data_IF_009819979038
#
_entry.id   IF_009819979038
#
_cell.length_a   1.000
_cell.length_b   1.000
_cell.length_c   1.000
_cell.angle_alpha   90.00
_cell.angle_beta   90.00
_cell.angle_gamma   90.00
#
_symmetry.space_group_name_H-M   'P 1'
#
loop_
_entity.id
_entity.type
_entity.pdbx_description
1 polymer ?
#
# COMPACT_ATOMS: atom_id res chain seq x y z
N UNK A 1 -20.20 5.96 9.78
CA UNK A 1 -19.25 6.42 10.59
C UNK A 1 -17.36 6.44 9.93
N UNK A 2 -16.88 7.38 9.33
CA UNK A 2 -15.84 7.11 8.92
C UNK A 2 -14.56 7.55 9.83
N UNK A 3 -13.97 6.30 10.33
CA UNK A 3 -13.05 6.45 10.86
C UNK A 3 -11.71 7.75 10.14
N UNK A 4 -10.85 8.42 11.28
CA UNK A 4 -10.69 9.50 11.27
C UNK A 4 -9.12 8.50 10.70
N UNK A 5 -8.64 8.07 9.10
CA UNK A 5 -7.37 8.15 8.58
C UNK A 5 -6.24 8.10 9.38
N UNK A 6 -5.35 7.77 10.68
CA UNK A 6 -4.63 7.68 11.53
C UNK A 6 -3.02 7.18 10.68
N UNK A 7 -2.54 8.75 9.86
CA UNK A 7 -1.34 8.82 9.25
C UNK A 7 0.36 8.56 10.28
N UNK A 8 0.17 8.24 11.56
CA UNK A 8 1.19 7.81 11.89
C UNK A 8 2.47 6.94 11.76
N UNK A 9 1.77 5.88 10.82
CA UNK A 9 2.47 4.87 10.44
C UNK A 9 2.14 4.86 8.41
N UNK A 10 2.52 5.53 8.05
CA UNK A 10 2.63 5.71 6.93
C UNK A 10 3.50 6.40 6.33
N UNK A 11 4.83 5.92 5.30
CA UNK A 11 5.60 6.81 5.17
C UNK A 11 4.82 7.35 3.59
N UNK A 12 5.07 8.39 3.08
CA UNK A 12 4.27 9.25 2.19
C UNK A 12 5.45 8.70 1.08
N UNK A 13 5.15 8.32 -0.27
CA UNK A 13 6.55 8.09 -0.89
C UNK A 13 6.24 9.39 -2.62
N UNK A 14 7.27 9.96 -2.66
CA UNK A 14 7.28 10.52 -3.89
C UNK A 14 6.91 9.90 -5.44
N UNK A 15 6.12 10.45 -6.42
CA UNK A 15 6.11 9.73 -7.14
C UNK A 15 6.93 8.79 -8.02
N UNK A 16 7.62 9.35 -8.11
CA UNK A 16 8.97 8.84 -8.97
C UNK A 16 9.95 7.32 -8.13
N UNK A 17 8.97 6.97 -6.96
CA UNK A 17 10.08 6.19 -6.10
C UNK A 17 8.75 4.82 -5.97
N UNK A 18 7.88 4.91 -7.03
CA UNK A 18 6.74 4.19 -7.03
C UNK A 18 7.11 3.34 -8.09
N UNK A 19 6.82 2.13 -7.79
CA UNK A 19 7.69 0.71 -8.75
C UNK A 19 6.06 0.41 -9.37
N UNK A 20 6.29 -0.36 -10.87
CA UNK A 20 5.45 -0.25 -11.85
C UNK A 20 4.88 -1.93 -11.31
N UNK A 21 4.03 -2.18 -11.43
CA UNK A 21 2.87 -3.22 -10.74
C UNK A 21 2.20 -3.41 -9.60
N UNK A 22 2.61 -2.49 -8.28
CA UNK A 22 2.78 -2.22 -6.90
C UNK A 22 1.26 -1.64 -7.15
N UNK A 23 0.87 -1.89 -6.19
CA UNK A 23 -0.76 -1.72 -5.24
C UNK A 23 0.13 -0.12 -4.18
N UNK A 24 -0.98 1.02 -4.65
CA UNK A 24 -0.43 1.89 -3.51
C UNK A 24 -1.81 2.45 -3.48
N UNK A 25 -2.00 3.19 -1.76
CA UNK A 25 -3.15 3.72 -1.16
C UNK A 25 -2.46 5.74 -2.14
N UNK A 26 -3.51 5.87 -2.86
CA UNK A 26 -3.72 7.19 -3.25
C UNK A 26 -4.29 8.46 -2.94
N UNK A 27 -4.20 9.16 -1.96
CA UNK A 27 -4.73 10.09 -1.59
C UNK A 27 -4.81 11.50 -2.56
N UNK A 28 -5.70 11.61 -3.10
CA UNK A 28 -5.72 13.45 -3.78
C UNK A 28 -6.87 14.23 -3.25
N UNK A 29 -6.38 15.50 -3.67
CA UNK A 29 -7.69 16.75 -3.23
C UNK A 29 -8.15 16.98 -4.61
N UNK A 30 -9.75 16.74 -4.55
CA UNK A 30 -10.81 17.31 -5.16
C UNK A 30 -11.79 17.87 -4.76
N UNK A 31 -11.85 19.00 -5.27
CA UNK A 31 -13.11 20.28 -4.66
C UNK A 31 -12.92 20.53 -3.52
N UNK A 32 -12.16 21.23 -2.91
CA UNK A 32 -11.45 20.95 -1.61
C UNK A 32 -11.54 19.43 -0.54
N UNK A 33 -12.46 18.45 -1.22
CA UNK A 33 -12.04 17.23 -0.09
C UNK A 33 -11.36 16.11 -0.91
N UNK A 34 -10.12 15.48 0.20
CA UNK A 34 -9.62 14.45 0.16
C UNK A 34 -10.64 13.03 -0.15
N UNK A 35 -9.95 12.69 -1.52
CA UNK A 35 -10.34 11.36 -1.80
C UNK A 35 -9.81 10.02 -1.90
N UNK A 36 -9.69 9.13 -1.58
CA UNK A 36 -9.20 7.78 -0.99
C UNK A 36 -9.24 6.93 -1.81
N UNK A 37 -8.10 6.46 -3.37
CA UNK A 37 -8.39 5.51 -4.00
C UNK A 37 -6.89 4.48 -3.60
N UNK A 38 -7.56 3.19 -4.02
CA UNK A 38 -6.29 2.19 -4.12
C UNK A 38 -6.47 1.45 -5.59
N UNK A 39 -4.55 1.52 -6.46
CA UNK A 39 -4.37 1.82 -7.42
C UNK A 39 -3.20 1.19 -7.79
N UNK A 40 -3.17 0.22 -9.04
CA UNK A 40 -1.53 -0.60 -9.38
C UNK A 40 -1.35 0.11 -9.98
N UNK A 41 -0.04 1.28 -9.98
CA UNK A 41 0.89 1.58 -10.41
C UNK A 41 1.14 1.06 -11.64
N UNK A 42 1.41 1.73 -12.80
CA UNK A 42 2.02 1.57 -14.51
C UNK A 42 2.90 2.29 -14.91
N UNK A 43 3.51 3.15 -14.31
CA UNK A 43 4.69 3.98 -14.76
C UNK A 43 3.99 5.63 -15.04
N UNK A 44 5.13 6.05 -15.38
CA UNK A 44 5.27 7.39 -15.29
C UNK A 44 5.33 8.33 -17.00
N UNK A 45 4.11 9.35 -17.30
CA UNK A 45 4.63 10.25 -18.25
C UNK A 45 5.88 10.63 -18.41
N UNK A 46 6.25 10.45 -19.47
CA UNK A 46 7.70 11.08 -19.39
C UNK A 46 7.72 12.64 -19.78
N UNK A 47 6.60 13.13 -20.22
CA UNK A 47 5.96 14.54 -20.90
C UNK A 47 5.17 15.17 -19.88
N UNK A 48 4.57 14.83 -18.78
CA UNK A 48 3.74 15.92 -18.34
C UNK A 48 3.53 15.26 -16.79
N UNK A 49 5.02 14.22 -16.37
CA UNK A 49 5.18 13.69 -14.74
C UNK A 49 3.33 13.44 -13.89
N UNK A 50 2.88 12.67 -15.08
CA UNK A 50 1.66 12.07 -14.51
C UNK A 50 1.69 10.41 -13.83
N UNK A 51 1.69 9.94 -12.91
CA UNK A 51 1.77 8.68 -12.75
C UNK A 51 0.49 8.14 -12.92
N UNK A 52 0.42 6.95 -13.97
CA UNK A 52 -0.94 6.21 -14.08
C UNK A 52 -1.27 5.41 -13.09
N UNK A 53 -1.93 4.97 -13.05
CA UNK A 53 -2.70 4.10 -12.07
C UNK A 53 -4.20 2.91 -12.82
N UNK A 54 -4.26 1.42 -12.34
CA UNK A 54 -5.17 1.20 -12.68
C UNK A 54 -6.08 0.69 -11.68
N UNK A 55 -6.97 0.95 -11.40
CA UNK A 55 -8.13 1.38 -10.39
C UNK A 55 -9.01 0.19 -10.40
N UNK A 56 -9.40 -0.57 -9.39
CA UNK A 56 -10.87 -1.62 -9.74
C UNK A 56 -11.61 -0.61 -9.09
N UNK A 57 -13.14 -0.63 -10.37
CA UNK A 57 -14.02 0.22 -10.09
C UNK A 57 -15.01 -1.63 -9.54
N UNK A 58 -16.10 -1.42 -8.89
CA UNK A 58 -16.82 -2.48 -8.37
C UNK A 58 -17.96 -2.72 -9.76
N UNK A 59 -17.87 -1.85 -10.67
CA UNK A 59 -19.04 -1.94 -11.75
C UNK A 59 -18.05 -1.94 -12.98
N UNK A 60 -17.42 -1.17 -13.26
CA UNK A 60 -16.79 -1.15 -14.73
C UNK A 60 -15.32 -1.81 -15.09
N UNK A 61 -15.33 -3.04 -14.13
CA UNK A 61 -13.82 -3.84 -13.95
C UNK A 61 -12.44 -2.42 -13.20
N UNK A 62 -11.62 -2.12 -14.31
CA UNK A 62 -10.74 -1.36 -14.25
C UNK A 62 -10.79 -0.23 -15.17
N UNK A 63 -10.71 1.18 -14.06
CA UNK A 63 -10.21 2.33 -14.79
C UNK A 63 -8.77 3.10 -14.85
N UNK A 64 -8.50 3.41 -15.88
CA UNK A 64 -7.15 4.52 -15.79
C UNK A 64 -7.27 5.57 -15.13
N UNK A 65 -6.34 5.97 -13.75
CA UNK A 65 -6.33 7.31 -13.86
C UNK A 65 -4.53 7.92 -14.05
N UNK A 66 -5.10 9.16 -13.79
CA UNK A 66 -3.31 9.55 -14.10
C UNK A 66 -3.90 11.08 -12.54
N UNK A 67 -2.64 10.68 -11.99
CA UNK A 67 -2.57 11.48 -10.50
C UNK A 67 -0.71 12.20 -10.75
N UNK A 68 -0.76 13.59 -10.21
CA UNK A 68 0.35 14.17 -10.24
C UNK A 68 1.27 14.16 -8.59
N UNK A 69 2.05 14.62 -8.81
CA UNK A 69 2.81 15.45 -7.57
C UNK A 69 1.99 16.11 -6.27
N UNK A 70 0.52 16.50 -6.40
CA UNK A 70 -0.15 17.27 -5.71
C UNK A 70 -0.90 15.94 -4.50
N UNK A 71 -0.83 15.09 -5.40
CA UNK A 71 -1.12 13.39 -4.72
C UNK A 71 0.09 12.74 -3.82
N UNK A 72 -0.87 12.33 -2.91
CA UNK A 72 -0.12 11.46 -1.55
C UNK A 72 -0.14 10.23 -2.13
N UNK A 73 1.01 9.00 -1.92
CA UNK A 73 1.30 8.21 -2.49
C UNK A 73 1.30 7.27 -1.16
N UNK A 74 1.11 5.74 -1.00
CA UNK A 74 1.38 5.43 0.36
C UNK A 74 1.60 3.44 0.07
N UNK A 75 2.36 3.02 0.64
CA UNK A 75 2.16 1.32 -0.06
C UNK A 75 0.65 1.07 0.68
N UNK A 76 0.30 0.46 -0.03
CA UNK A 76 -1.26 -0.92 -0.24
C UNK A 76 -0.76 -1.98 1.18
N UNK A 77 -0.58 -1.97 2.12
CA UNK A 77 -0.46 -2.75 2.82
C UNK A 77 -1.92 -3.50 3.42
N UNK A 78 -1.95 -4.27 2.86
CA UNK A 78 -3.73 -5.49 3.00
C UNK A 78 -3.46 -5.67 4.46
N UNK A 79 -4.47 -5.54 5.31
CA UNK A 79 -4.69 -6.24 6.51
C UNK A 79 -4.57 -7.80 6.55
N UNK A 80 -4.94 -8.38 5.48
CA UNK A 80 -4.90 -9.80 5.28
C UNK A 80 -3.00 -10.01 5.28
N UNK A 81 -2.20 -9.35 4.16
CA UNK A 81 -0.67 -9.41 4.71
C UNK A 81 -0.17 -9.47 5.68
N UNK A 82 -0.92 -7.99 6.74
CA UNK A 82 0.45 -8.27 8.00
C UNK A 82 -0.45 -8.99 8.88
N UNK A 83 -1.53 -10.03 8.53
CA UNK A 83 -1.86 -11.38 9.48
C UNK A 83 -0.94 -12.42 9.32
N UNK A 84 -1.31 -12.65 7.63
CA UNK A 84 0.09 -13.79 6.66
C UNK A 84 1.64 -13.58 7.47
N UNK A 85 2.33 -12.10 7.54
CA UNK A 85 3.65 -12.05 8.17
C UNK A 85 3.58 -12.49 9.49
N UNK A 86 2.52 -12.35 10.30
CA UNK A 86 2.63 -12.33 12.08
C UNK A 86 2.41 -13.69 11.55
N UNK A 87 1.69 -14.43 11.36
CA UNK A 87 1.58 -15.89 11.03
C UNK A 87 2.71 -16.56 11.04
N UNK A 88 3.07 -16.37 10.02
CA UNK A 88 4.62 -16.59 9.17
C UNK A 88 5.83 -16.88 10.63
N UNK A 89 6.18 -15.49 10.98
CA UNK A 89 6.98 -15.48 11.92
C UNK A 89 6.54 -15.88 13.25
N UNK A 90 5.30 -15.88 13.89
CA UNK A 90 4.90 -17.01 14.50
C UNK A 90 5.18 -18.54 14.55
N UNK A 91 5.30 -18.86 13.06
CA UNK A 91 5.83 -20.34 12.56
C UNK A 91 7.07 -20.51 13.17
N UNK A 92 8.03 -19.57 11.95
CA UNK A 92 8.82 -19.91 12.00
C UNK A 92 9.66 -19.54 13.61
N UNK A 93 9.31 -18.91 13.98
CA UNK A 93 10.09 -19.14 15.88
C UNK A 93 9.36 -20.09 16.76
N UNK A 94 8.35 -20.76 16.31
CA UNK A 94 7.75 -21.95 16.97
C UNK A 94 9.00 -23.06 16.20
N UNK A 95 9.41 -23.09 15.00
CA UNK A 95 10.09 -24.04 14.53
C UNK A 95 11.42 -24.25 14.99
N UNK A 96 12.23 -23.18 15.40
CA UNK A 96 13.68 -22.47 15.81
C UNK A 96 13.57 -22.78 17.28
N UNK A 97 12.53 -22.54 18.38
CA UNK A 97 12.41 -22.87 19.55
C UNK A 97 12.92 -24.32 20.05
N UNK A 98 11.80 -25.29 18.90
CA UNK A 98 12.03 -26.71 18.94
C UNK A 98 13.67 -27.03 19.11
N UNK A 99 14.02 -26.43 17.22
CA UNK A 99 15.36 -26.90 17.09
C UNK A 99 16.23 -26.56 17.84
N UNK A 100 16.13 -25.53 18.76
CA UNK A 100 17.35 -24.72 20.00
C UNK A 100 16.91 -25.28 21.33
N UNK A 101 15.70 -25.79 21.79
CA UNK A 101 15.31 -26.47 23.00
C UNK A 101 14.95 -25.44 23.96
N UNK A 102 15.20 -24.05 23.39
CA UNK A 102 14.94 -22.89 24.40
C UNK A 102 13.37 -22.50 23.27
N UNK A 103 12.72 -22.34 24.81
CA UNK A 103 11.25 -21.98 24.32
C UNK A 103 11.70 -20.64 24.57
N UNK A 104 12.08 -19.76 25.15
CA UNK A 104 12.14 -18.60 25.19
C UNK A 104 12.76 -17.42 23.88
N UNK A 105 13.53 -18.31 23.23
CA UNK A 105 14.25 -18.02 21.61
C UNK A 105 12.77 -16.74 21.45
N UNK A 106 13.47 -15.88 20.79
CA UNK A 106 12.93 -14.95 19.45
C UNK A 106 13.58 -14.66 18.78
N UNK A 107 13.27 -14.57 17.47
CA UNK A 107 13.95 -13.91 16.45
C UNK A 107 13.26 -12.58 16.00
#
# INVERSE_FOLDING_TARGET
>A
MFEPFNNSTFKCLPIDDLEEGKQYLIRTCVRKRYITKVGTFIGLSKYSYYGYFDVRMPVSGFLRFSFNETSYFYDFVSQKYKIQNAMELRAVNKILRRIIGDESFTY
#
